data_IF_220744400452
#
_entry.id   IF_220744400452
#
_cell.length_a   1.000
_cell.length_b   1.000
_cell.length_c   1.000
_cell.angle_alpha   90.00
_cell.angle_beta   90.00
_cell.angle_gamma   90.00
#
_symmetry.space_group_name_H-M   'P 1'
#
loop_
_entity.id
_entity.type
_entity.pdbx_description
1 polymer ?
#
# COMPACT_ATOMS: atom_id res chain seq x y z
N UNK A 1 42.49 22.95 -36.45
CA UNK A 1 42.62 20.93 -35.89
C UNK A 1 42.81 19.84 -37.64
N UNK A 2 44.17 19.72 -37.35
CA UNK A 2 44.71 19.29 -38.39
C UNK A 2 44.56 17.38 -38.24
N UNK A 3 44.23 16.63 -39.08
CA UNK A 3 43.75 15.37 -38.88
C UNK A 3 44.68 14.70 -40.33
N UNK A 4 45.79 13.80 -39.93
CA UNK A 4 46.59 13.60 -40.63
C UNK A 4 45.97 11.85 -41.21
N UNK A 5 46.11 11.78 -42.77
CA UNK A 5 45.76 10.86 -43.03
C UNK A 5 46.75 10.05 -43.94
N UNK A 6 46.88 8.79 -44.43
CA UNK A 6 47.50 7.99 -45.30
C UNK A 6 46.96 7.65 -46.19
N UNK A 7 47.04 7.89 -47.57
CA UNK A 7 47.13 6.69 -48.39
C UNK A 7 47.27 5.82 -48.76
N UNK A 8 46.81 4.77 -49.32
CA UNK A 8 47.18 3.04 -49.58
C UNK A 8 46.55 2.83 -50.96
N UNK A 9 47.50 2.53 -51.64
CA UNK A 9 46.84 1.97 -53.09
C UNK A 9 46.64 0.56 -52.77
N UNK A 10 45.68 0.27 -53.39
CA UNK A 10 44.67 -0.50 -53.86
C UNK A 10 44.56 -1.23 -54.95
N UNK A 11 45.53 -2.20 -54.98
CA UNK A 11 45.44 -3.02 -56.26
C UNK A 11 44.10 -3.43 -56.85
N UNK A 12 43.36 -4.48 -56.23
CA UNK A 12 41.92 -4.65 -56.84
C UNK A 12 41.64 -3.23 -57.41
N UNK A 13 41.85 -2.19 -57.34
CA UNK A 13 40.69 -1.03 -57.60
C UNK A 13 41.75 -0.06 -58.58
N UNK A 14 43.15 -0.51 -58.64
CA UNK A 14 43.80 0.40 -59.17
C UNK A 14 43.72 1.74 -58.78
N UNK A 15 44.11 2.53 -57.50
CA UNK A 15 43.70 3.49 -57.22
C UNK A 15 44.32 3.72 -55.74
N UNK A 16 44.60 4.90 -55.42
CA UNK A 16 45.07 5.66 -53.98
C UNK A 16 44.07 5.81 -53.39
N UNK A 17 43.66 5.27 -52.06
CA UNK A 17 42.37 5.29 -50.79
C UNK A 17 42.85 5.83 -49.42
N UNK A 18 42.04 6.51 -48.88
CA UNK A 18 42.63 7.34 -47.69
C UNK A 18 42.02 6.81 -46.06
N UNK A 19 43.36 6.20 -45.63
CA UNK A 19 43.07 5.69 -44.52
C UNK A 19 43.42 6.55 -43.55
N UNK A 20 42.79 6.71 -41.92
CA UNK A 20 43.33 7.14 -40.53
C UNK A 20 43.95 6.25 -39.86
N UNK A 21 44.95 6.49 -39.30
CA UNK A 21 45.86 5.42 -38.68
C UNK A 21 46.17 6.04 -37.02
N UNK A 22 45.47 5.31 -36.69
CA UNK A 22 45.77 5.33 -35.14
C UNK A 22 45.67 3.90 -34.48
N UNK A 23 47.16 3.29 -34.78
CA UNK A 23 47.47 1.53 -34.25
C UNK A 23 47.41 1.47 -32.84
N UNK A 24 47.47 0.57 -32.40
CA UNK A 24 48.25 -0.51 -32.21
C UNK A 24 47.90 -2.03 -31.76
N UNK A 25 47.92 -3.18 -31.37
CA UNK A 25 48.14 -4.04 -32.79
C UNK A 25 47.72 -5.47 -32.48
N UNK A 26 47.13 -6.32 -33.30
CA UNK A 26 46.92 -7.22 -33.00
C UNK A 26 47.19 -8.97 -34.01
N UNK A 27 47.62 -9.20 -33.71
CA UNK A 27 48.35 -10.64 -34.91
C UNK A 27 47.47 -11.86 -34.62
N UNK A 28 47.50 -12.83 -35.57
CA UNK A 28 46.29 -14.16 -35.81
C UNK A 28 47.21 -15.26 -36.79
N UNK A 29 47.11 -16.35 -36.13
CA UNK A 29 47.33 -17.57 -36.95
C UNK A 29 48.21 -18.95 -36.57
N UNK A 30 47.73 -19.92 -37.11
CA UNK A 30 48.07 -21.65 -37.27
C UNK A 30 49.14 -22.05 -36.74
N UNK A 31 48.49 -23.65 -36.23
CA UNK A 31 49.42 -24.96 -36.09
C UNK A 31 50.89 -25.08 -35.45
N UNK A 32 50.13 -26.46 -34.56
CA UNK A 32 51.20 -27.86 -33.58
C UNK A 32 51.86 -26.92 -32.53
N UNK A 33 51.43 -26.93 -31.17
CA UNK A 33 51.80 -27.40 -30.03
C UNK A 33 51.05 -27.47 -29.02
N UNK A 34 50.79 -28.47 -27.86
CA UNK A 34 50.18 -28.32 -26.72
C UNK A 34 51.14 -27.05 -25.46
N UNK A 35 50.77 -26.18 -24.86
CA UNK A 35 50.57 -26.48 -23.63
C UNK A 35 49.56 -25.36 -23.29
N UNK A 36 49.39 -25.80 -21.93
CA UNK A 36 48.25 -24.58 -21.04
C UNK A 36 48.62 -23.36 -20.48
N UNK A 37 47.84 -22.00 -20.19
CA UNK A 37 47.60 -21.37 -19.14
C UNK A 37 46.76 -20.45 -19.22
N UNK A 38 45.84 -20.33 -18.58
CA UNK A 38 45.06 -19.10 -17.47
C UNK A 38 44.66 -17.89 -18.78
N UNK A 39 43.20 -17.54 -18.55
CA UNK A 39 42.95 -16.19 -18.15
C UNK A 39 41.71 -16.14 -18.79
N UNK A 40 40.13 -16.43 -18.25
CA UNK A 40 38.78 -16.16 -18.73
C UNK A 40 38.73 -14.99 -18.40
N UNK A 41 38.79 -13.81 -19.20
CA UNK A 41 38.24 -12.49 -18.82
C UNK A 41 37.49 -12.35 -20.25
N UNK A 42 36.04 -12.67 -20.08
CA UNK A 42 35.31 -12.48 -20.84
C UNK A 42 34.12 -11.47 -20.61
N UNK A 43 34.66 -10.24 -21.62
CA UNK A 43 33.69 -9.15 -21.50
C UNK A 43 32.28 -9.50 -22.24
N UNK A 44 31.33 -9.50 -21.84
CA UNK A 44 30.02 -10.03 -21.92
C UNK A 44 29.00 -8.80 -21.85
N UNK A 45 28.85 -7.89 -22.72
CA UNK A 45 27.51 -7.76 -22.90
C UNK A 45 26.28 -7.13 -21.72
N UNK A 46 26.09 -6.10 -21.53
CA UNK A 46 25.00 -5.34 -21.28
C UNK A 46 23.52 -6.26 -21.15
N UNK A 47 23.14 -6.43 -20.06
CA UNK A 47 21.65 -5.93 -20.03
C UNK A 47 21.13 -6.90 -18.47
N UNK A 48 20.17 -6.46 -17.35
CA UNK A 48 19.53 -6.72 -16.72
C UNK A 48 20.37 -6.96 -15.18
N UNK A 49 19.81 -5.84 -14.07
CA UNK A 49 19.21 -6.38 -12.76
C UNK A 49 17.86 -5.49 -12.58
N UNK A 50 16.70 -6.09 -13.10
CA UNK A 50 15.37 -5.83 -13.32
C UNK A 50 14.71 -6.80 -12.98
N UNK A 51 15.44 -7.92 -11.97
CA UNK A 51 14.34 -8.95 -11.53
C UNK A 51 14.75 -9.25 -10.14
N UNK A 52 14.59 -8.46 -9.31
CA UNK A 52 14.53 -8.59 -7.91
C UNK A 52 13.58 -7.68 -6.93
N UNK A 53 12.84 -7.18 -7.59
CA UNK A 53 11.30 -6.46 -7.18
C UNK A 53 10.08 -7.66 -6.72
N UNK A 54 10.36 -8.73 -7.10
CA UNK A 54 9.01 -9.35 -6.79
C UNK A 54 8.73 -10.22 -5.88
N UNK A 55 9.01 -10.01 -4.56
CA UNK A 55 8.89 -10.50 -3.21
C UNK A 55 8.86 -9.81 -2.31
N UNK A 56 8.32 -8.42 -2.20
CA UNK A 56 8.00 -7.44 -1.46
C UNK A 56 6.98 -8.83 -0.38
N UNK A 57 7.06 -9.16 0.83
CA UNK A 57 6.29 -9.99 1.52
C UNK A 57 5.49 -8.76 1.65
N UNK A 58 3.99 -8.80 1.36
CA UNK A 58 2.80 -8.54 1.73
C UNK A 58 2.81 -8.33 3.47
N UNK A 59 3.57 -7.72 3.83
CA UNK A 59 3.15 -7.31 5.28
C UNK A 59 1.55 -7.07 5.36
N UNK A 60 1.18 -8.27 5.63
CA UNK A 60 -0.94 -8.08 6.01
C UNK A 60 -0.18 -7.35 7.44
N UNK A 61 -0.77 -5.96 7.19
CA UNK A 61 -0.98 -5.05 8.41
C UNK A 61 -2.48 -5.57 8.22
N UNK A 62 -3.44 -6.02 9.82
CA UNK A 62 -3.96 -5.97 10.07
C UNK A 62 -5.30 -5.23 9.44
N UNK A 63 -6.32 -5.21 8.81
CA UNK A 63 -7.39 -4.43 8.21
C UNK A 63 -8.65 -4.35 8.29
N UNK A 64 -9.51 -3.73 7.71
CA UNK A 64 -10.50 -3.60 7.88
C UNK A 64 -11.23 -3.85 6.39
N UNK A 65 -11.99 -4.99 6.51
CA UNK A 65 -12.11 -5.53 5.19
C UNK A 65 -14.10 -5.74 5.06
N UNK A 66 -14.51 -5.19 4.75
CA UNK A 66 -16.15 -4.84 4.31
C UNK A 66 -16.66 -6.24 3.48
N UNK A 67 -17.61 -6.89 4.03
CA UNK A 67 -18.31 -7.88 2.99
C UNK A 67 -19.68 -8.99 4.38
N UNK A 68 -20.39 -9.25 3.14
CA UNK A 68 -21.26 -9.97 3.26
C UNK A 68 -22.48 -8.94 3.27
N UNK A 69 -23.84 -9.43 3.53
CA UNK A 69 -25.43 -8.25 3.32
C UNK A 69 -25.52 -7.24 3.73
N UNK A 70 -24.01 -6.56 4.68
CA UNK A 70 -24.38 -5.20 5.16
C UNK A 70 -23.09 -4.94 5.19
N UNK A 71 -22.31 -5.01 3.85
CA UNK A 71 -21.15 -4.19 3.87
C UNK A 71 -21.07 -2.37 3.94
N UNK A 72 -20.34 -1.77 5.16
CA UNK A 72 -20.11 -0.76 4.60
C UNK A 72 -18.63 -0.41 3.94
N UNK A 73 -19.05 1.44 3.57
CA UNK A 73 -17.88 1.43 3.13
C UNK A 73 -16.58 1.99 3.65
N UNK A 74 -15.41 1.29 3.65
CA UNK A 74 -14.43 1.89 4.46
C UNK A 74 -13.27 2.56 3.27
N UNK A 75 -13.06 3.88 3.70
CA UNK A 75 -11.97 4.59 3.26
C UNK A 75 -11.30 4.62 4.20
N UNK A 76 -10.06 5.46 3.47
CA UNK A 76 -8.84 6.13 4.70
C UNK A 76 -8.73 7.67 4.74
N UNK A 77 -8.94 8.09 6.35
CA UNK A 77 -8.66 9.59 5.98
C UNK A 77 -6.94 10.27 5.64
N UNK A 78 -6.98 11.65 5.37
CA UNK A 78 -6.16 12.04 4.72
C UNK A 78 -4.56 11.59 5.70
N UNK A 79 -4.72 11.86 6.97
CA UNK A 79 -3.66 11.27 8.22
C UNK A 79 -3.62 9.44 7.89
N UNK A 80 -3.96 8.63 7.22
CA UNK A 80 -4.11 7.52 7.19
C UNK A 80 -5.22 6.44 8.39
N UNK A 81 -5.50 7.16 8.71
CA UNK A 81 -6.89 6.22 9.65
C UNK A 81 -7.79 5.74 8.64
N UNK A 82 -8.22 4.30 8.82
CA UNK A 82 -8.98 3.93 8.50
C UNK A 82 -10.34 3.87 9.08
N UNK A 83 -11.18 4.45 8.42
CA UNK A 83 -12.76 4.94 8.41
C UNK A 83 -13.77 4.34 7.96
N UNK A 84 -15.32 4.09 9.06
CA UNK A 84 -15.53 3.23 7.84
C UNK A 84 -17.29 4.35 8.24
N UNK A 85 -17.78 4.23 7.09
CA UNK A 85 -18.80 4.67 6.68
C UNK A 85 -19.82 3.96 7.28
N UNK A 86 -20.66 4.13 8.25
CA UNK A 86 -20.97 2.92 8.58
C UNK A 86 -23.06 3.00 7.85
N UNK A 87 -23.17 1.64 8.13
CA UNK A 87 -24.88 2.08 7.68
C UNK A 87 -26.03 2.64 8.24
N UNK A 88 -27.19 3.07 7.08
CA UNK A 88 -28.07 3.52 8.14
C UNK A 88 -28.69 2.73 9.00
N UNK A 89 -29.22 3.18 9.90
CA UNK A 89 -29.16 2.56 11.18
C UNK A 89 -31.06 2.62 10.75
N UNK A 90 -31.30 1.17 11.49
CA UNK A 90 -32.97 0.92 10.98
C UNK A 90 -34.06 1.52 11.85
N UNK A 91 -35.04 1.62 11.87
CA UNK A 91 -36.01 2.26 12.56
C UNK A 91 -35.58 2.30 14.39
N UNK A 92 -35.02 1.10 14.71
CA UNK A 92 -34.61 1.59 16.19
C UNK A 92 -33.46 1.82 16.45
N UNK A 93 -32.68 2.47 15.56
CA UNK A 93 -31.55 3.24 15.99
C UNK A 93 -30.39 2.37 15.64
N UNK A 94 -30.65 0.86 15.39
CA UNK A 94 -29.30 -0.02 15.06
C UNK A 94 -28.49 -0.17 13.54
N UNK A 95 -27.36 0.34 13.40
CA UNK A 95 -26.40 0.37 12.22
C UNK A 95 -26.02 -1.05 12.45
N UNK A 96 -26.43 -1.78 11.28
CA UNK A 96 -25.48 -3.32 10.79
C UNK A 96 -24.68 -2.95 10.28
N UNK A 97 -23.70 -3.64 10.51
CA UNK A 97 -21.99 -3.66 9.25
C UNK A 97 -21.56 -4.75 9.48
N UNK A 98 -21.25 -5.44 8.23
CA UNK A 98 -20.69 -6.23 8.16
C UNK A 98 -19.27 -6.86 7.75
N UNK A 99 -18.41 -7.52 7.97
CA UNK A 99 -17.14 -7.51 7.51
C UNK A 99 -16.54 -8.98 7.20
N UNK A 100 -15.35 -9.08 6.44
CA UNK A 100 -14.26 -10.58 6.10
C UNK A 100 -13.22 -10.03 7.46
N UNK A 101 -13.52 -9.09 7.76
CA UNK A 101 -12.05 -8.79 9.11
C UNK A 101 -12.20 -7.50 9.43
N UNK A 102 -12.37 -7.07 10.81
CA UNK A 102 -12.46 -6.06 11.36
C UNK A 102 -10.92 -6.02 12.17
N UNK A 103 -10.12 -5.30 11.95
CA UNK A 103 -8.75 -5.46 12.71
C UNK A 103 -8.37 -3.80 13.04
N UNK A 104 -7.81 -3.54 14.36
CA UNK A 104 -8.12 -1.71 14.57
C UNK A 104 -6.39 -1.67 15.34
N UNK A 105 -5.67 -1.26 14.00
CA UNK A 105 -4.66 -0.86 14.34
C UNK A 105 -3.93 -0.19 15.18
N UNK A 106 -2.99 0.23 15.65
CA UNK A 106 -1.97 0.94 16.73
C UNK A 106 -2.86 2.31 16.80
N UNK A 107 -2.64 2.75 15.10
CA UNK A 107 -3.35 4.19 14.63
C UNK A 107 -4.46 4.38 15.20
N UNK A 108 -5.53 3.53 15.40
CA UNK A 108 -6.64 3.31 15.65
C UNK A 108 -7.74 3.04 14.10
N UNK A 109 -9.48 2.84 14.61
CA UNK A 109 -10.07 3.15 13.45
C UNK A 109 -11.12 4.13 13.92
N UNK A 110 -12.09 4.56 12.74
CA UNK A 110 -13.13 5.67 13.04
C UNK A 110 -14.48 4.76 12.59
N UNK A 111 -15.31 4.65 13.26
CA UNK A 111 -16.86 4.66 12.81
C UNK A 111 -17.54 6.17 12.60
N UNK A 112 -17.98 6.66 11.22
CA UNK A 112 -17.89 8.07 10.76
C UNK A 112 -20.07 7.59 11.20
N UNK A 113 -20.32 8.14 12.59
CA UNK A 113 -21.49 8.15 12.71
C UNK A 113 -21.99 9.59 12.53
N UNK A 114 -21.70 10.68 12.07
CA UNK A 114 -21.96 11.70 11.77
C UNK A 114 -22.95 12.10 10.64
N UNK A 115 -24.08 12.57 10.35
CA UNK A 115 -24.20 13.36 9.33
C UNK A 115 -24.11 14.44 8.75
N UNK A 116 -23.24 15.24 9.86
CA UNK A 116 -22.47 16.32 8.70
C UNK A 116 -20.78 16.21 9.27
N UNK A 117 -20.31 17.13 8.79
CA UNK A 117 -18.94 17.46 8.71
C UNK A 117 -18.46 17.13 10.36
N UNK A 118 -17.02 16.32 11.00
CA UNK A 118 -17.18 16.38 12.37
C UNK A 118 -15.69 16.58 12.59
N UNK A 119 -15.10 17.29 13.41
CA UNK A 119 -14.16 16.68 13.98
C UNK A 119 -13.69 15.75 14.87
N UNK A 120 -12.85 14.52 14.33
CA UNK A 120 -12.55 13.50 14.92
C UNK A 120 -11.33 13.79 15.41
N UNK A 121 -11.00 13.03 16.37
CA UNK A 121 -9.74 12.73 17.34
C UNK A 121 -8.66 12.34 16.85
N UNK A 122 -9.09 10.80 15.61
CA UNK A 122 -7.67 10.45 15.31
C UNK A 122 -7.78 10.91 13.41
N UNK A 123 -9.07 11.02 13.10
CA UNK A 123 -9.11 11.66 11.73
C UNK A 123 -8.94 12.62 11.70
N UNK A 124 -8.54 13.79 12.54
CA UNK A 124 -8.88 15.02 12.39
C UNK A 124 -10.40 15.94 11.57
N UNK A 125 -10.48 16.71 10.96
CA UNK A 125 -11.58 16.88 10.13
C UNK A 125 -12.23 15.95 9.36
N UNK A 126 -13.23 15.32 9.62
CA UNK A 126 -13.22 14.30 8.50
C UNK A 126 -15.06 14.92 8.02
N UNK A 127 -15.58 14.42 6.55
CA UNK A 127 -17.09 14.62 6.45
C UNK A 127 -18.10 13.94 6.99
N UNK A 128 -19.35 14.40 6.47
CA UNK A 128 -20.76 13.57 6.98
C UNK A 128 -20.41 11.78 6.31
N UNK A 129 -20.96 11.18 7.08
CA UNK A 129 -21.15 10.03 6.68
C UNK A 129 -22.52 10.38 5.03
N UNK A 130 -22.18 9.82 4.01
CA UNK A 130 -22.74 9.99 3.29
C UNK A 130 -24.33 8.99 2.85
N UNK A 131 -23.93 7.85 4.15
CA UNK A 131 -25.38 7.47 4.41
C UNK A 131 -26.57 7.91 4.74
N UNK A 132 -26.27 8.84 5.73
CA UNK A 132 -26.87 9.89 6.57
C UNK A 132 -27.90 11.12 6.15
N UNK A 133 -29.27 11.15 6.12
CA UNK A 133 -29.68 12.21 6.15
C UNK A 133 -29.44 13.10 7.79
N UNK A 134 -29.71 14.04 7.82
CA UNK A 134 -29.91 14.93 9.08
C UNK A 134 -30.50 14.48 10.42
N UNK A 135 -30.40 14.15 11.41
CA UNK A 135 -30.71 13.58 12.64
C UNK A 135 -30.77 11.99 12.33
N UNK A 136 -30.19 11.31 11.78
CA UNK A 136 -30.14 9.50 11.06
C UNK A 136 -28.68 9.02 11.99
N UNK A 137 -28.45 9.60 12.95
CA UNK A 137 -27.18 8.72 13.52
C UNK A 137 -28.08 7.75 14.38
N UNK A 138 -26.75 6.73 14.25
CA UNK A 138 -27.13 5.37 15.15
C UNK A 138 -26.92 5.75 16.70
N UNK A 139 -27.97 4.89 17.21
CA UNK A 139 -27.84 4.83 18.25
C UNK A 139 -27.26 3.46 19.19
N UNK A 140 -26.83 2.64 18.31
CA UNK A 140 -25.67 1.18 18.54
C UNK A 140 -25.55 1.08 16.94
N UNK A 141 -24.20 0.75 17.08
CA UNK A 141 -23.31 0.33 15.87
C UNK A 141 -23.00 -1.83 15.77
N UNK A 142 -23.51 -2.44 15.57
CA UNK A 142 -23.15 -3.47 15.56
C UNK A 142 -21.96 -3.95 14.09
N UNK A 143 -20.99 -4.46 14.67
CA UNK A 143 -19.81 -4.63 13.71
C UNK A 143 -19.84 -6.36 13.77
N UNK A 144 -20.68 -6.85 12.75
CA UNK A 144 -20.27 -8.28 12.63
C UNK A 144 -18.78 -9.16 11.47
N UNK A 145 -18.09 -9.68 12.15
CA UNK A 145 -17.08 -10.21 11.50
C UNK A 145 -17.79 -11.59 10.97
N UNK A 146 -17.79 -11.77 9.71
CA UNK A 146 -17.55 -13.16 9.25
C UNK A 146 -16.15 -13.65 8.61
N UNK A 147 -15.68 -14.02 10.03
CA UNK A 147 -13.96 -14.70 9.58
C UNK A 147 -13.82 -15.83 10.79
N UNK A 148 -12.76 -16.66 9.75
CA UNK A 148 -12.28 -17.98 10.80
C UNK A 148 -11.14 -17.30 11.58
N UNK A 149 -10.62 -15.83 11.57
CA UNK A 149 -9.54 -15.55 12.24
C UNK A 149 -10.13 -14.64 13.17
N UNK A 150 -9.54 -14.28 14.50
CA UNK A 150 -9.90 -13.54 15.33
C UNK A 150 -9.15 -12.12 15.20
N UNK A 151 -10.73 -11.50 16.06
CA UNK A 151 -10.03 -9.81 15.24
C UNK A 151 -9.25 -9.15 16.12
N UNK A 152 -8.05 -9.03 15.23
CA UNK A 152 -7.25 -7.59 15.84
C UNK A 152 -7.41 -6.44 16.95
N UNK A 153 -7.58 -6.57 18.11
CA UNK A 153 -7.34 -4.60 18.65
C UNK A 153 -6.21 -4.17 19.14
N UNK A 154 -5.36 -2.93 18.49
CA UNK A 154 -4.11 -2.79 18.71
C UNK A 154 -4.13 -1.35 19.05
N UNK A 155 -5.31 -0.95 19.24
CA UNK A 155 -5.53 0.94 19.42
C UNK A 155 -7.00 1.33 19.46
N UNK A 156 -7.03 3.03 19.19
CA UNK A 156 -8.29 3.14 19.90
C UNK A 156 -9.89 2.71 18.52
N UNK A 157 -10.43 2.69 18.87
CA UNK A 157 -12.22 2.68 17.84
C UNK A 157 -12.99 4.00 18.47
N UNK A 158 -12.56 5.20 17.76
CA UNK A 158 -13.27 6.24 17.73
C UNK A 158 -15.26 6.10 16.66
N UNK A 159 -15.61 6.51 17.74
CA UNK A 159 -17.50 6.99 17.20
C UNK A 159 -16.93 8.27 17.03
N UNK A 160 -17.23 9.06 15.67
CA UNK A 160 -17.39 10.34 14.93
C UNK A 160 -18.73 10.74 15.17
N UNK A 161 -18.94 12.06 15.37
CA UNK A 161 -20.41 12.75 15.70
C UNK A 161 -21.01 12.11 16.50
N UNK A 162 -22.10 11.45 16.37
CA UNK A 162 -23.26 11.25 17.97
C UNK A 162 -22.86 9.91 18.28
N UNK A 163 -22.88 10.01 19.49
CA UNK A 163 -22.38 9.02 20.81
C UNK A 163 -23.14 7.80 20.32
N UNK A 164 -22.61 6.47 20.13
CA UNK A 164 -23.48 5.22 20.15
C UNK A 164 -22.45 4.49 20.93
N UNK A 165 -23.39 3.16 21.53
CA UNK A 165 -23.05 1.73 21.72
C UNK A 165 -22.40 1.11 20.20
N UNK A 166 -21.36 0.53 20.88
CA UNK A 166 -20.92 -0.21 19.71
C UNK A 166 -20.42 -1.89 20.44
N UNK A 167 -20.85 -2.75 19.11
CA UNK A 167 -20.62 -4.32 19.37
C UNK A 167 -20.50 -4.22 18.41
N UNK A 168 -18.93 -5.53 19.06
CA UNK A 168 -18.43 -5.85 17.48
C UNK A 168 -18.59 -7.35 18.14
N UNK A 169 -18.96 -8.49 17.25
CA UNK A 169 -19.32 -9.79 17.16
C UNK A 169 -18.48 -10.40 16.08
N UNK A 170 -17.27 -10.97 16.47
CA UNK A 170 -16.37 -12.03 15.98
C UNK A 170 -16.64 -13.37 16.75
N UNK A 171 -16.87 -14.79 15.67
CA UNK A 171 -17.27 -15.73 16.48
C UNK A 171 -15.71 -16.73 16.74
N UNK A 172 -14.54 -16.03 15.98
CA UNK A 172 -13.37 -16.70 16.45
C UNK A 172 -12.71 -16.20 17.43
N UNK A 173 -13.50 -14.90 18.66
CA UNK A 173 -13.21 -14.26 19.14
C UNK A 173 -12.33 -12.87 18.98
N UNK A 174 -12.12 -11.83 19.62
CA UNK A 174 -11.12 -11.20 20.01
C UNK A 174 -10.21 -10.83 21.51
N UNK A 175 -9.10 -11.31 21.12
CA UNK A 175 -7.95 -11.77 22.36
C UNK A 175 -8.00 -10.14 22.98
N UNK A 176 -8.24 -10.72 24.50
CA UNK A 176 -8.42 -9.60 25.25
C UNK A 176 -7.23 -9.05 25.84
N UNK A 177 -6.37 -8.38 24.97
CA UNK A 177 -5.49 -6.95 25.39
C UNK A 177 -5.95 -5.73 25.72
N UNK A 178 -5.45 -6.00 27.06
CA UNK A 178 -6.27 -4.31 28.32
C UNK A 178 -5.93 -3.31 27.02
N UNK A 179 -6.95 -2.85 26.12
CA UNK A 179 -6.62 -1.36 25.60
C UNK A 179 -7.76 -0.21 26.49
N UNK A 180 -7.17 0.66 26.86
CA UNK A 180 -8.09 1.85 27.70
C UNK A 180 -9.31 2.24 26.86
N UNK A 181 -10.53 1.90 26.60
CA UNK A 181 -11.19 2.63 25.99
C UNK A 181 -11.67 4.59 26.36
N UNK A 182 -11.25 5.03 26.21
CA UNK A 182 -11.25 6.52 27.08
C UNK A 182 -12.54 6.85 25.44
N UNK A 183 -13.95 6.81 26.48
CA UNK A 183 -15.07 7.68 26.20
C UNK A 183 -14.98 8.85 26.75
N UNK A 184 -14.58 10.18 26.43
CA UNK A 184 -14.48 11.50 26.67
C UNK A 184 -15.69 11.85 26.25
N UNK A 185 -17.01 12.77 26.89
CA UNK A 185 -17.90 13.46 26.31
C UNK A 185 -17.87 15.29 26.46
N UNK A 186 -17.40 15.69 25.25
CA UNK A 186 -17.19 17.14 24.94
C UNK A 186 -18.62 17.75 25.35
N UNK A 187 -18.85 17.79 26.36
CA UNK A 187 -20.19 18.58 26.81
C UNK A 187 -19.95 19.69 26.62
N UNK A 188 -20.73 20.07 25.48
CA UNK A 188 -20.31 21.86 24.98
C UNK A 188 -21.28 22.35 25.99
N UNK A 189 -20.71 23.56 27.24
CA UNK A 189 -21.76 24.48 27.80
C UNK A 189 -21.68 25.75 26.90
N UNK A 190 -22.85 25.90 26.37
CA UNK A 190 -23.21 27.29 26.05
C UNK A 190 -23.97 27.95 26.71
N UNK A 191 -23.74 29.05 27.33
CA UNK A 191 -24.88 30.42 28.09
C UNK A 191 -23.47 30.26 29.22
#
# INVERSE_FOLDING_TARGET
MNRCYRLVYSRSRKMLVAVEETATAAGKSGETRATRLSSVCHSLRRLLPAALLALAPMLSFAQIVAGGAHAPNVIQTPNGIEQVNINRPSGAGVSVNTYNRFDVQQRGAILNNSPTMVQSQLGGMINGNPNFAPGQAAKVIVNQVNSASASQFNGALEVAGQRANVILANPSGIPCRAHSATTRSSKRRTT
#
